data_IF_550511183445
#
_entry.id   IF_550511183445
#
_cell.length_a   1.000
_cell.length_b   1.000
_cell.length_c   1.000
_cell.angle_alpha   90.00
_cell.angle_beta   90.00
_cell.angle_gamma   90.00
#
_symmetry.space_group_name_H-M   'P 1'
#
loop_
_entity.id
_entity.type
_entity.pdbx_description
1 polymer ?
#
# COMPACT_ATOMS: atom_id res chain seq x y z
N UNK A 1 6.68 -12.48 -68.11
CA UNK A 1 5.69 -12.75 -67.66
C UNK A 1 6.01 -13.04 -66.20
N UNK A 2 5.93 -12.36 -65.23
CA UNK A 2 6.52 -12.75 -63.72
C UNK A 2 5.15 -13.46 -62.88
N UNK A 3 5.47 -14.07 -62.17
CA UNK A 3 4.46 -15.13 -61.35
C UNK A 3 4.06 -14.68 -60.17
N UNK A 4 2.85 -14.43 -59.80
CA UNK A 4 2.16 -14.17 -58.26
C UNK A 4 1.53 -14.88 -57.38
N UNK A 5 3.02 -15.77 -57.08
CA UNK A 5 2.98 -16.51 -56.40
C UNK A 5 3.14 -16.34 -55.44
N UNK A 6 3.49 -15.60 -54.70
CA UNK A 6 4.59 -15.87 -53.07
C UNK A 6 3.99 -14.91 -52.09
N UNK A 7 3.07 -13.82 -52.06
CA UNK A 7 2.26 -12.41 -50.97
C UNK A 7 1.65 -13.16 -50.03
N UNK A 8 0.72 -14.26 -50.35
CA UNK A 8 -0.35 -14.37 -49.56
C UNK A 8 0.04 -15.21 -48.01
N UNK A 9 1.07 -15.68 -48.15
CA UNK A 9 1.87 -17.09 -46.73
C UNK A 9 2.05 -16.53 -45.26
N UNK A 10 2.81 -15.43 -45.58
CA UNK A 10 3.90 -14.45 -44.89
C UNK A 10 2.94 -13.63 -43.89
N UNK A 11 1.89 -13.29 -43.68
CA UNK A 11 0.79 -12.54 -42.99
C UNK A 11 0.47 -13.59 -41.73
N UNK A 12 0.79 -14.10 -40.92
CA UNK A 12 0.35 -15.11 -39.72
C UNK A 12 1.16 -14.72 -39.22
N UNK A 13 1.98 -13.74 -38.81
CA UNK A 13 2.76 -13.22 -37.73
C UNK A 13 2.17 -11.56 -36.52
N UNK A 14 2.17 -12.62 -35.29
CA UNK A 14 2.40 -11.66 -34.14
C UNK A 14 0.72 -11.25 -33.81
N UNK A 15 -0.49 -11.81 -33.57
CA UNK A 15 -1.20 -11.24 -32.47
C UNK A 15 -1.62 -12.33 -31.77
N UNK A 16 -0.49 -12.97 -31.09
CA UNK A 16 -0.80 -13.53 -29.45
C UNK A 16 -0.99 -12.31 -28.61
N UNK A 17 -1.94 -11.93 -28.30
CA UNK A 17 -2.47 -10.94 -27.41
C UNK A 17 -1.51 -10.99 -25.91
N UNK A 18 -0.85 -10.89 -25.44
CA UNK A 18 -0.38 -10.93 -24.14
C UNK A 18 -1.57 -10.57 -23.17
N UNK A 19 -2.44 -11.57 -22.64
CA UNK A 19 -3.40 -11.08 -21.57
C UNK A 19 -2.74 -10.96 -20.64
N UNK A 20 -1.80 -9.53 -20.18
CA UNK A 20 -1.19 -9.14 -19.00
C UNK A 20 -2.04 -9.32 -17.75
N UNK A 21 -1.96 -10.12 -16.77
CA UNK A 21 -2.80 -10.27 -15.69
C UNK A 21 -2.34 -9.01 -15.06
N UNK A 22 -3.06 -8.08 -15.09
CA UNK A 22 -2.58 -7.06 -14.16
C UNK A 22 -2.94 -7.16 -13.09
N UNK A 23 -1.42 -7.70 -12.26
CA UNK A 23 -1.65 -7.19 -11.04
C UNK A 23 -1.58 -6.02 -10.03
N UNK A 24 -2.20 -5.31 -9.75
CA UNK A 24 -2.58 -4.28 -9.26
C UNK A 24 -1.24 -4.53 -8.30
N UNK A 25 -0.04 -3.64 -8.66
CA UNK A 25 0.93 -3.42 -7.17
C UNK A 25 0.00 -2.61 -6.71
N UNK A 26 -0.40 -3.30 -5.05
CA UNK A 26 -1.16 -2.45 -4.27
C UNK A 26 0.12 -1.30 -3.14
N UNK A 27 0.65 -0.22 -3.72
CA UNK A 27 1.39 0.15 -2.65
C UNK A 27 0.59 0.77 -1.37
N UNK A 28 0.98 0.50 -0.17
CA UNK A 28 0.56 1.61 0.87
C UNK A 28 0.35 3.32 0.62
N UNK A 29 -0.27 3.46 1.33
CA UNK A 29 -0.76 4.52 1.21
C UNK A 29 -1.04 5.48 2.23
N UNK A 30 0.56 6.23 2.84
CA UNK A 30 0.65 7.07 4.34
C UNK A 30 -0.35 7.76 4.77
N UNK A 31 -0.50 7.61 6.02
CA UNK A 31 -1.96 8.57 6.48
C UNK A 31 -0.09 9.05 7.33
N UNK A 32 -0.42 10.96 6.75
CA UNK A 32 0.60 11.59 7.72
C UNK A 32 -0.06 13.31 7.67
N UNK A 33 -0.06 13.19 9.27
CA UNK A 33 -0.39 14.66 9.73
C UNK A 33 0.37 15.82 10.27
N UNK A 34 0.27 16.96 10.20
CA UNK A 34 1.45 18.09 10.41
C UNK A 34 3.05 17.21 10.45
N UNK A 35 3.18 16.38 9.24
CA UNK A 35 4.60 16.02 9.41
C UNK A 35 4.87 14.20 10.09
N UNK A 36 3.37 14.12 10.99
CA UNK A 36 3.79 12.86 11.51
C UNK A 36 3.21 12.07 11.40
N UNK A 37 3.45 10.70 10.78
CA UNK A 37 2.95 9.55 10.44
C UNK A 37 2.30 8.85 11.76
N UNK A 38 1.02 8.71 10.90
CA UNK A 38 -0.20 8.13 11.85
C UNK A 38 -0.55 6.97 11.53
N UNK A 39 0.14 6.03 10.57
CA UNK A 39 -0.46 4.95 9.61
C UNK A 39 -0.67 4.34 8.26
N UNK A 40 -1.16 4.37 7.88
CA UNK A 40 -1.26 3.60 6.09
C UNK A 40 -2.29 2.59 5.73
N UNK A 41 -3.15 3.40 4.71
CA UNK A 41 -3.80 2.14 4.03
C UNK A 41 -3.53 1.30 3.02
N UNK A 42 -4.35 0.26 2.90
CA UNK A 42 -3.80 -0.54 2.14
C UNK A 42 -2.40 -1.37 2.18
N UNK A 43 -2.38 -1.79 3.01
CA UNK A 43 -0.69 -2.41 3.70
C UNK A 43 -0.69 -3.80 3.37
N UNK A 44 0.07 -4.14 2.49
CA UNK A 44 0.04 -5.78 2.17
C UNK A 44 0.55 -7.02 3.15
N UNK A 45 0.34 -7.54 3.47
CA UNK A 45 0.45 -8.81 4.69
C UNK A 45 0.14 -10.06 4.41
N UNK A 46 0.85 -10.37 3.80
CA UNK A 46 0.83 -11.77 2.85
C UNK A 46 -0.28 -12.04 1.21
N UNK A 47 -0.83 -11.07 1.21
CA UNK A 47 -1.63 -10.99 -0.09
C UNK A 47 -2.48 -10.42 0.17
N UNK A 48 -2.64 -9.87 1.71
CA UNK A 48 -4.27 -9.64 2.18
C UNK A 48 -4.05 -7.96 2.83
N UNK A 49 -4.88 -7.10 2.38
CA UNK A 49 -4.66 -5.46 2.67
C UNK A 49 -5.34 -5.14 4.35
N UNK A 50 -4.44 -5.16 4.54
CA UNK A 50 -5.36 -3.78 6.00
C UNK A 50 -4.74 -2.26 5.94
N UNK A 51 -5.60 -1.81 6.77
CA UNK A 51 -5.40 -0.34 7.21
C UNK A 51 -4.63 -0.77 8.14
N UNK A 52 -3.39 0.29 8.69
CA UNK A 52 -3.25 0.49 10.35
C UNK A 52 -3.08 1.93 10.86
N UNK A 53 -3.12 1.72 12.16
CA UNK A 53 -2.81 3.16 12.49
C UNK A 53 -1.93 2.98 13.75
N UNK A 54 -1.11 4.01 13.71
CA UNK A 54 -0.13 4.12 15.06
C UNK A 54 -1.14 5.06 16.38
N UNK A 55 -1.01 4.46 17.29
CA UNK A 55 -1.71 4.97 18.81
C UNK A 55 -0.88 4.10 20.00
N UNK A 56 -0.61 5.21 20.79
CA UNK A 56 -0.62 5.28 22.59
C UNK A 56 -1.93 4.76 22.84
N UNK A 57 -1.31 4.16 24.56
CA UNK A 57 -2.51 3.95 24.90
C UNK A 57 -2.09 2.86 25.97
N UNK A 58 -3.29 2.10 26.56
CA UNK A 58 -3.25 0.59 27.01
C UNK A 58 -3.77 -0.33 25.90
N UNK A 59 -3.09 -1.38 26.13
CA UNK A 59 -3.71 -2.73 25.15
C UNK A 59 -5.61 -2.93 25.26
N UNK A 60 -5.75 -2.74 26.63
CA UNK A 60 -7.15 -3.17 27.06
C UNK A 60 -7.61 -2.06 26.47
N UNK A 61 -7.21 -0.74 26.50
CA UNK A 61 -8.52 0.06 25.78
C UNK A 61 -8.97 0.53 24.20
N UNK A 62 -6.99 -0.28 23.51
CA UNK A 62 -7.11 -0.22 21.70
C UNK A 62 -7.59 -1.20 21.74
N UNK A 63 -7.24 -2.59 22.05
CA UNK A 63 -7.72 -4.18 21.70
C UNK A 63 -8.99 -4.66 22.21
N UNK A 64 -9.72 -4.04 23.07
CA UNK A 64 -10.98 -4.84 23.34
C UNK A 64 -11.03 -5.15 24.40
N UNK A 65 -10.23 -5.04 25.73
CA UNK A 65 -10.06 -6.03 26.62
C UNK A 65 -8.21 -6.05 26.59
N UNK A 66 -8.02 -7.05 25.94
CA UNK A 66 -6.72 -7.45 25.77
C UNK A 66 -6.27 -8.57 26.91
N UNK A 67 -7.41 -9.62 26.48
CA UNK A 67 -7.61 -10.81 27.60
C UNK A 67 -7.44 -11.89 26.59
N UNK A 68 -8.04 -11.89 25.60
CA UNK A 68 -8.26 -13.29 24.72
C UNK A 68 -7.45 -13.03 23.08
N UNK A 69 -6.59 -13.91 22.80
CA UNK A 69 -5.91 -13.79 21.19
C UNK A 69 -7.02 -13.58 20.33
N UNK A 70 -8.01 -13.57 20.66
CA UNK A 70 -9.05 -13.28 19.50
C UNK A 70 -9.59 -11.42 19.32
N UNK A 71 -9.09 -10.85 20.10
CA UNK A 71 -9.21 -9.09 20.43
C UNK A 71 -7.82 -8.76 19.26
N UNK A 72 -7.59 -9.79 18.80
CA UNK A 72 -6.52 -8.87 18.04
C UNK A 72 -6.48 -9.72 16.35
N UNK A 73 -5.90 -8.73 15.64
CA UNK A 73 -6.02 -8.80 14.48
C UNK A 73 -5.40 -10.01 13.49
N UNK A 74 -3.83 -10.51 14.27
CA UNK A 74 -3.25 -11.26 14.35
C UNK A 74 -3.52 -12.17 15.27
N UNK A 75 -3.44 -13.76 15.40
CA UNK A 75 -3.93 -14.43 16.59
C UNK A 75 -2.38 -15.34 16.72
N UNK A 76 -1.54 -15.45 15.74
CA UNK A 76 -0.81 -16.26 15.84
C UNK A 76 0.93 -15.63 15.61
N UNK A 77 2.49 -15.95 16.21
CA UNK A 77 3.45 -15.02 15.90
C UNK A 77 3.48 -14.82 15.04
N UNK A 78 3.49 -15.79 13.87
CA UNK A 78 4.10 -15.59 12.49
C UNK A 78 3.14 -14.65 11.67
N UNK A 79 1.48 -14.33 11.71
CA UNK A 79 1.02 -13.37 11.06
C UNK A 79 1.38 -12.21 11.56
N UNK A 80 1.59 -11.84 13.07
CA UNK A 80 1.98 -10.60 13.64
C UNK A 80 3.57 -10.40 12.96
N UNK A 81 4.14 -11.77 12.79
CA UNK A 81 5.79 -10.79 12.54
C UNK A 81 5.84 -10.69 10.97
N UNK A 82 4.83 -11.16 9.97
CA UNK A 82 4.59 -10.67 8.40
C UNK A 82 4.18 -9.39 8.57
N UNK A 83 3.20 -9.26 9.67
CA UNK A 83 2.06 -7.52 9.93
C UNK A 83 3.70 -6.02 9.91
N UNK A 84 4.73 -7.01 11.00
CA UNK A 84 6.02 -6.09 11.23
C UNK A 84 6.31 -5.92 10.33
N UNK A 85 6.81 -6.96 9.10
CA UNK A 85 7.51 -7.06 8.15
C UNK A 85 7.29 -5.73 7.70
N UNK A 86 6.10 -6.22 6.94
CA UNK A 86 4.89 -5.47 6.11
C UNK A 86 5.22 -4.18 6.54
N UNK A 87 5.31 -3.55 8.23
CA UNK A 87 5.46 -1.95 8.67
C UNK A 87 6.95 -1.30 8.19
N UNK A 88 8.02 -2.09 8.37
CA UNK A 88 9.17 -2.03 7.42
C UNK A 88 9.43 -1.72 6.66
N UNK A 89 8.79 -2.71 5.24
CA UNK A 89 8.83 -2.60 4.43
C UNK A 89 7.93 -1.48 3.42
N UNK A 90 6.66 -1.19 3.59
CA UNK A 90 6.03 -0.54 2.76
C UNK A 90 5.32 0.92 3.94
N UNK A 91 5.51 1.04 5.17
CA UNK A 91 5.12 2.07 6.17
C UNK A 91 5.83 3.05 6.50
N UNK A 92 7.18 2.38 7.45
CA UNK A 92 7.92 3.20 7.60
C UNK A 92 9.36 3.57 6.67
N UNK A 93 9.17 3.81 5.81
CA UNK A 93 10.09 4.13 4.69
C UNK A 93 10.24 5.98 4.33
N UNK A 94 11.10 6.13 3.90
CA UNK A 94 11.72 7.88 3.57
C UNK A 94 11.07 7.81 2.20
N UNK A 95 10.28 9.06 2.32
CA UNK A 95 9.66 9.63 0.89
C UNK A 95 9.56 10.90 0.85
N UNK A 96 8.81 11.55 -0.40
CA UNK A 96 8.33 12.97 -0.02
C UNK A 96 6.49 12.78 0.90
N UNK A 97 6.32 12.31 1.85
CA UNK A 97 5.56 12.93 2.51
C UNK A 97 6.26 12.97 4.18
N UNK A 98 7.79 12.37 4.41
CA UNK A 98 8.14 12.28 5.34
C UNK A 98 9.61 11.45 5.31
N UNK A 99 10.68 11.63 6.16
CA UNK A 99 11.59 10.65 6.58
C UNK A 99 11.38 9.64 7.43
N UNK A 100 10.19 9.35 7.29
CA UNK A 100 9.97 8.14 8.81
C UNK A 100 10.74 7.14 9.39
N UNK A 101 12.00 6.50 8.11
CA UNK A 101 12.47 5.52 8.28
C UNK A 101 14.02 6.20 8.75
N UNK A 102 14.23 7.55 8.65
CA UNK A 102 15.49 8.17 8.83
C UNK A 102 15.40 8.66 10.05
N UNK A 103 14.38 9.39 10.69
CA UNK A 103 13.67 9.70 11.61
C UNK A 103 12.83 8.97 12.59
N UNK A 104 12.91 8.63 13.38
CA UNK A 104 11.86 7.28 14.09
C UNK A 104 10.84 8.68 15.02
N UNK A 105 11.51 9.20 15.09
CA UNK A 105 10.75 10.80 15.86
C UNK A 105 9.50 11.55 14.96
N UNK A 106 8.99 11.11 13.60
CA UNK A 106 7.76 11.22 12.90
C UNK A 106 7.13 10.72 12.63
N UNK A 107 6.78 9.17 14.03
CA UNK A 107 5.79 8.29 14.27
C UNK A 107 5.11 8.71 15.16
N UNK A 108 3.87 8.41 15.15
CA UNK A 108 2.97 8.81 16.44
C UNK A 108 3.44 7.47 17.96
N UNK A 109 3.52 8.36 19.06
CA UNK A 109 4.07 7.19 19.73
C UNK A 109 5.54 7.18 20.54
N UNK A 110 6.24 7.83 19.49
CA UNK A 110 7.68 8.04 19.68
C UNK A 110 8.40 9.50 18.70
N UNK A 111 8.09 10.19 19.80
CA UNK A 111 8.68 12.02 19.95
C UNK A 111 9.57 12.17 20.45
N UNK A 112 10.31 11.12 20.70
CA UNK A 112 11.86 10.91 21.39
C UNK A 112 12.88 10.57 20.62
N UNK A 113 13.48 12.22 20.20
CA UNK A 113 14.36 12.44 19.10
C UNK A 113 15.88 11.52 18.98
N UNK A 114 16.12 10.95 18.54
CA UNK A 114 17.37 9.91 18.64
C UNK A 114 17.05 8.66 19.07
N UNK A 115 15.88 8.19 19.55
CA UNK A 115 16.07 7.07 20.20
C UNK A 115 15.28 6.10 18.95
N UNK A 116 15.49 5.08 19.42
CA UNK A 116 14.50 3.75 18.59
C UNK A 116 13.35 4.06 18.72
N UNK A 117 12.25 3.56 17.73
CA UNK A 117 10.59 3.76 17.57
C UNK A 117 10.11 2.20 17.75
N UNK A 118 9.80 1.71 18.60
CA UNK A 118 9.22 0.51 18.48
C UNK A 118 7.46 0.39 18.38
N UNK A 119 7.54 -0.48 17.34
CA UNK A 119 6.23 -0.44 16.91
C UNK A 119 5.59 -1.99 16.96
N UNK A 120 4.82 -2.01 17.85
CA UNK A 120 3.86 -3.45 18.48
C UNK A 120 2.67 -4.07 17.39
N UNK A 121 3.07 -5.13 17.00
CA UNK A 121 1.77 -5.84 16.54
C UNK A 121 1.31 -7.23 17.73
N UNK A 122 0.66 -7.12 18.27
CA UNK A 122 0.08 -7.63 19.21
C UNK A 122 -0.57 -9.09 18.72
N UNK A 123 -0.41 -10.68 19.00
CA UNK A 123 -1.03 -11.66 18.98
C UNK A 123 -1.43 -12.39 19.73
N UNK A 124 -1.46 -12.17 21.16
CA UNK A 124 -1.81 -12.89 22.27
C UNK A 124 -1.47 -12.40 23.60
N UNK A 125 -1.96 -13.26 24.49
CA UNK A 125 -2.03 -12.53 25.65
C UNK A 125 -1.37 -13.76 26.64
N UNK A 126 -0.62 -13.79 27.69
CA UNK A 126 0.31 -14.50 28.90
C UNK A 126 0.00 -14.46 30.31
N UNK A 127 -0.18 -15.11 30.76
CA UNK A 127 -0.30 -14.83 32.04
C UNK A 127 1.48 -15.05 32.55
N UNK A 128 1.73 -13.87 33.20
CA UNK A 128 2.89 -14.11 34.04
C UNK A 128 2.88 -14.78 35.26
N UNK A 129 3.83 -15.37 35.05
CA UNK A 129 4.31 -16.67 36.01
C UNK A 129 4.06 -16.49 37.35
N UNK A 130 3.93 -14.77 38.20
CA UNK A 130 3.65 -14.59 39.36
C UNK A 130 2.14 -14.23 39.46
N UNK A 131 1.27 -14.07 38.07
CA UNK A 131 -0.42 -14.22 38.26
C UNK A 131 -0.25 -13.04 38.50
N UNK A 132 0.07 -11.59 38.67
CA UNK A 132 -0.37 -10.79 38.72
C UNK A 132 -0.96 -9.65 38.01
N UNK A 133 -0.13 -9.48 36.36
CA UNK A 133 -0.58 -8.91 35.11
C UNK A 133 -0.83 -10.31 33.61
N UNK A 134 -1.71 -9.71 32.96
CA UNK A 134 -1.85 -9.89 31.73
C UNK A 134 -0.96 -9.15 30.92
N UNK A 135 0.41 -10.18 30.14
CA UNK A 135 1.38 -9.68 29.32
C UNK A 135 0.83 -10.07 27.94
N UNK A 136 0.94 -8.89 27.00
CA UNK A 136 0.87 -9.11 25.86
C UNK A 136 2.36 -9.63 25.03
N UNK A 137 1.93 -10.44 24.28
CA UNK A 137 2.71 -10.97 23.14
C UNK A 137 2.38 -10.24 21.83
N UNK A 138 3.55 -9.73 21.62
CA UNK A 138 3.79 -9.17 20.37
C UNK A 138 5.45 -9.35 18.96
N UNK A 139 4.76 -9.37 18.15
CA UNK A 139 6.21 -9.10 17.01
C UNK A 139 5.97 -7.53 16.96
N UNK A 140 6.91 -7.19 16.35
CA UNK A 140 7.28 -5.94 16.04
C UNK A 140 8.53 -5.34 15.62
N UNK A 141 8.28 -4.17 14.92
CA UNK A 141 9.25 -3.28 14.05
C UNK A 141 9.91 -2.48 15.27
N UNK A 142 11.16 -2.53 15.40
CA UNK A 142 12.08 -1.31 15.96
C UNK A 142 13.10 -0.56 14.75
N UNK A 143 12.02 0.51 14.11
CA UNK A 143 12.97 1.90 13.72
C UNK A 143 13.80 2.55 14.48
N UNK A 144 15.31 2.63 13.71
CA UNK A 144 16.19 2.79 14.19
C UNK A 144 16.61 4.12 13.79
N UNK A 145 16.53 5.94 14.05
CA UNK A 145 17.92 6.43 12.96
C UNK A 145 19.09 5.68 12.53
N UNK A 146 19.44 5.71 11.01
CA UNK A 146 20.46 5.42 10.83
C UNK A 146 21.92 5.92 11.04
N UNK A 147 22.64 5.38 11.68
CA UNK A 147 24.01 5.57 12.19
C UNK A 147 25.14 5.73 10.70
N UNK A 148 26.09 7.00 11.29
CA UNK A 148 27.06 7.34 10.12
C UNK A 148 27.83 5.86 9.85
N UNK A 149 28.26 5.22 8.91
CA UNK A 149 29.09 4.23 8.69
C UNK A 149 30.56 4.53 7.83
N UNK A 150 31.38 3.89 7.94
CA UNK A 150 32.29 4.28 7.12
C UNK A 150 32.34 4.90 5.77
N UNK A 151 33.63 5.01 5.43
CA UNK A 151 33.35 6.04 3.99
C UNK A 151 32.11 6.89 3.54
N UNK A 152 30.84 7.41 4.52
CA UNK A 152 29.74 8.19 4.26
C UNK A 152 28.82 7.43 4.15
N UNK A 153 28.85 5.53 4.35
CA UNK A 153 27.58 4.75 4.48
C UNK A 153 26.49 5.31 5.24
N UNK A 154 25.68 4.65 5.00
CA UNK A 154 24.38 5.02 6.40
C UNK A 154 24.43 3.20 6.41
N UNK A 155 24.21 2.95 7.93
CA UNK A 155 23.93 2.07 8.51
C UNK A 155 22.83 1.75 9.23
N UNK A 156 22.05 0.95 8.45
CA UNK A 156 20.56 0.95 9.42
C UNK A 156 20.58 -0.25 9.96
N UNK A 157 20.05 -0.17 11.14
CA UNK A 157 19.79 -0.91 12.61
C UNK A 157 18.58 -1.52 12.47
N UNK A 158 17.43 -0.85 11.61
CA UNK A 158 16.07 -1.65 11.75
C UNK A 158 16.04 -3.17 11.59
N UNK A 159 14.72 -3.80 12.26
CA UNK A 159 15.16 -4.82 13.29
C UNK A 159 13.41 -4.98 13.63
N UNK A 160 13.45 -6.55 13.16
CA UNK A 160 12.39 -7.07 13.82
C UNK A 160 12.85 -7.76 15.06
N UNK A 161 11.56 -7.81 16.14
CA UNK A 161 12.39 -8.33 17.18
C UNK A 161 10.39 -9.29 17.94
N UNK A 162 10.70 -10.04 18.68
CA UNK A 162 9.83 -10.75 19.80
C UNK A 162 9.68 -10.60 20.66
N UNK A 163 8.87 -10.51 21.67
CA UNK A 163 8.98 -10.47 22.81
C UNK A 163 7.74 -10.32 23.48
N UNK A 164 7.23 -10.21 24.88
CA UNK A 164 6.76 -9.44 26.01
C UNK A 164 6.26 -8.48 25.91
N UNK A 165 5.77 -7.80 26.07
CA UNK A 165 5.21 -6.12 26.49
C UNK A 165 4.47 -5.45 27.28
N UNK A 166 4.66 -4.73 28.07
CA UNK A 166 4.05 -3.65 28.92
C UNK A 166 2.31 -3.47 28.12
N UNK A 167 1.53 -4.22 29.12
CA UNK A 167 0.36 -3.75 28.40
C UNK A 167 -0.79 -2.52 28.77
N UNK A 168 0.60 -1.37 28.78
CA UNK A 168 0.10 0.07 28.71
C UNK A 168 1.47 1.01 28.42
N UNK A 169 1.15 1.61 27.39
CA UNK A 169 2.23 2.71 26.99
C UNK A 169 1.99 4.02 27.15
N UNK A 170 1.00 4.55 27.60
CA UNK A 170 0.78 5.72 28.49
C UNK A 170 1.59 6.77 28.72
N UNK A 171 2.74 5.92 29.97
CA UNK A 171 3.72 6.28 30.55
C UNK A 171 5.14 5.24 30.16
N UNK A 172 5.28 4.70 28.95
CA UNK A 172 6.40 4.67 28.21
C UNK A 172 7.15 5.89 27.75
N UNK A 173 8.40 5.85 27.75
CA UNK A 173 9.83 6.78 27.24
C UNK A 173 8.88 7.67 25.96
N UNK A 174 8.14 7.51 25.18
CA UNK A 174 7.56 7.91 24.26
C UNK A 174 8.68 7.52 22.72
N UNK A 175 8.49 6.44 22.79
CA UNK A 175 9.62 5.60 21.99
C UNK A 175 8.67 4.27 21.01
N UNK A 176 7.64 4.27 21.65
CA UNK A 176 6.74 2.76 21.72
C UNK A 176 5.46 3.33 21.33
N UNK A 177 4.65 2.65 20.32
CA UNK A 177 3.89 2.59 19.51
C UNK A 177 2.72 1.59 19.29
N UNK A 178 1.28 1.21 19.72
CA UNK A 178 0.98 -0.19 18.73
C UNK A 178 0.63 0.33 17.74
N UNK A 179 0.54 -0.59 16.75
CA UNK A 179 0.05 -0.61 15.38
C UNK A 179 -1.51 -1.75 15.37
N UNK A 180 -2.66 -0.75 15.28
CA UNK A 180 -3.68 -1.02 15.37
C UNK A 180 -4.27 -1.48 13.94
N UNK A 181 -4.12 -2.86 13.74
CA UNK A 181 -4.58 -3.01 11.92
C UNK A 181 -6.20 -3.54 12.03
N UNK A 182 -6.59 -3.26 10.98
CA UNK A 182 -8.04 -3.58 10.35
C UNK A 182 -8.11 -3.94 8.78
N UNK A 183 -8.98 -4.86 8.95
CA UNK A 183 -9.61 -5.09 7.30
C UNK A 183 -9.49 -3.90 6.61
N UNK A 184 -8.76 -3.84 5.52
CA UNK A 184 -8.56 -2.69 4.25
C UNK A 184 -10.29 -2.36 4.11
N UNK A 185 -10.52 -0.91 4.46
CA UNK A 185 -11.55 -0.73 3.94
C UNK A 185 -11.25 -0.94 2.13
N UNK A 186 -12.66 -0.83 1.46
CA UNK A 186 -12.71 -0.84 -0.13
C UNK A 186 -12.32 0.98 -0.30
N UNK A 187 -11.42 1.01 -1.06
CA UNK A 187 -11.25 2.65 -1.28
C UNK A 187 -11.65 2.13 -2.94
N UNK A 188 -12.72 2.53 -2.74
CA UNK A 188 -13.36 2.83 -4.21
C UNK A 188 -12.26 3.88 -4.81
N UNK A 189 -11.44 2.65 -5.73
CA UNK A 189 -10.08 3.48 -6.79
C UNK A 189 -11.50 3.82 -7.46
N UNK A 190 -10.85 5.44 -7.35
CA UNK A 190 -11.77 5.75 -9.03
C UNK A 190 -10.86 5.62 -10.10
N UNK A 191 -11.31 4.24 -10.38
CA UNK A 191 -10.46 3.92 -11.93
C UNK A 191 -11.11 4.72 -12.45
N UNK A 192 -9.65 5.56 -12.68
CA UNK A 192 -9.63 6.77 -14.18
C UNK A 192 -10.31 5.66 -15.32
N UNK A 193 -11.15 6.22 -15.82
CA UNK A 193 -12.33 5.18 -16.46
C UNK A 193 -11.13 5.12 -17.98
N UNK A 194 -11.19 3.96 -18.54
CA UNK A 194 -10.11 3.81 -19.15
C UNK A 194 -10.40 4.84 -20.59
N UNK A 195 -9.43 5.38 -20.68
CA UNK A 195 -9.10 7.06 -21.48
C UNK A 195 -10.08 5.86 -23.11
N UNK A 196 -10.10 4.74 -23.28
CA UNK A 196 -10.51 3.80 -24.39
C UNK A 196 -12.02 4.16 -24.17
N UNK A 197 -12.84 5.00 -23.51
CA UNK A 197 -14.52 5.25 -24.09
C UNK A 197 -13.88 6.71 -24.78
N UNK A 198 -12.98 7.20 -24.31
CA UNK A 198 -12.61 8.85 -25.02
C UNK A 198 -12.11 8.61 -26.70
N UNK A 199 -11.52 7.77 -26.27
CA UNK A 199 -10.68 6.77 -27.44
C UNK A 199 -11.24 6.18 -28.37
N UNK A 200 -12.07 5.45 -28.07
CA UNK A 200 -13.20 5.08 -28.75
C UNK A 200 -14.26 6.16 -29.48
N UNK A 201 -14.54 6.83 -28.78
CA UNK A 201 -15.33 8.09 -29.64
C UNK A 201 -15.23 9.08 -30.24
N UNK A 202 -13.84 9.05 -30.21
CA UNK A 202 -13.00 9.87 -30.55
C UNK A 202 -12.23 9.51 -32.45
N UNK A 203 -12.17 8.02 -32.20
CA UNK A 203 -11.79 7.07 -33.04
C UNK A 203 -13.16 7.53 -34.00
N UNK A 204 -14.60 6.52 -33.51
CA UNK A 204 -15.78 6.44 -34.08
C UNK A 204 -16.38 8.13 -34.95
N UNK A 205 -15.85 9.05 -33.95
CA UNK A 205 -16.15 10.38 -34.34
C UNK A 205 -15.22 10.87 -35.53
N UNK A 206 -13.92 10.64 -35.80
CA UNK A 206 -13.22 10.82 -36.62
C UNK A 206 -13.42 10.40 -37.56
N UNK A 207 -13.77 8.96 -37.82
CA UNK A 207 -14.22 8.17 -39.04
C UNK A 207 -15.70 8.64 -39.57
N UNK A 208 -16.59 8.72 -38.67
CA UNK A 208 -18.05 9.22 -39.21
C UNK A 208 -17.90 11.13 -40.12
N UNK A 209 -16.97 11.70 -38.99
CA UNK A 209 -16.35 12.52 -39.79
C UNK A 209 -16.32 12.74 -40.78
N UNK A 210 -15.22 12.26 -41.40
CA UNK A 210 -14.47 11.93 -42.40
C UNK A 210 -15.28 11.51 -43.68
N UNK A 211 -16.76 10.61 -43.30
CA UNK A 211 -17.57 10.21 -44.06
C UNK A 211 -18.17 10.69 -44.54
N UNK A 212 -18.73 11.93 -43.41
CA UNK A 212 -20.20 12.96 -43.98
C UNK A 212 -19.60 14.43 -44.58
N UNK A 213 -18.28 14.60 -44.17
CA UNK A 213 -17.71 15.91 -45.48
C UNK A 213 -17.26 15.09 -46.52
N UNK A 214 -17.77 14.24 -47.35
CA UNK A 214 -17.74 13.87 -48.95
C UNK A 214 -19.06 13.81 -49.07
N UNK A 215 -20.36 13.92 -48.91
CA UNK A 215 -21.70 14.38 -49.10
C UNK A 215 -22.19 15.42 -49.78
N UNK A 216 -21.18 16.45 -49.95
CA UNK A 216 -21.56 17.88 -50.10
C UNK A 216 -21.69 18.36 -51.58
N UNK A 217 -21.54 17.74 -52.91
CA UNK A 217 -21.33 17.66 -53.91
C UNK A 217 -22.61 17.32 -54.32
N UNK A 218 -24.15 17.85 -54.07
CA UNK A 218 -25.44 17.92 -54.95
C UNK A 218 -25.21 18.33 -56.12
N UNK A 219 -24.94 17.63 -57.45
CA UNK A 219 -24.76 17.95 -58.78
C UNK A 219 -26.22 18.36 -59.31
N UNK A 220 -26.27 20.13 -59.31
CA UNK A 220 -27.13 20.43 -59.92
C UNK A 220 -27.56 20.01 -61.53
N UNK A 221 -28.24 19.29 -61.28
CA UNK A 221 -28.69 18.74 -63.00
C UNK A 221 -29.66 19.93 -63.83
N UNK A 222 -29.26 20.46 -64.19
CA UNK A 222 -29.86 21.47 -65.20
C UNK A 222 -30.82 20.54 -65.95
N UNK A 223 -31.90 20.46 -66.24
CA UNK A 223 -33.14 19.50 -67.35
C UNK A 223 -33.11 20.91 -68.00
N UNK A 224 -33.04 20.66 -69.34
CA UNK A 224 -33.40 21.88 -70.57
C UNK A 224 -34.91 20.80 -71.57
N UNK A 225 -35.84 21.70 -71.43
CA UNK A 225 -36.75 20.73 -72.24
C UNK A 225 -37.20 21.34 -73.38
N UNK A 226 -37.08 20.74 -74.26
CA UNK A 226 -37.09 21.53 -75.98
C UNK A 226 -38.62 22.20 -76.10
#
# INVERSE_FOLDING_TARGET
MPNYLSIAVRAALALTAAAGVATSANAATLIVNNGILQGATGVDVDGTLYDVAFREGTCAGLFNGCDEASDFTFTNEQSARLAADALRNQVLIDGPLGQFDADPSKTVGCPSTGAPCGIYVPYGVALNFFGAESLVLAQGVENRKPLPGPGGTSRDFDRLFSGNFPSDLTNDLSIRSFAVFSSASPVAAAVPEPGTWALMILGFGAVGGSMRRRSAKASRMRLTYA
#
